data_IF_628902943998
#
_entry.id   IF_628902943998
#
_cell.length_a   1.000
_cell.length_b   1.000
_cell.length_c   1.000
_cell.angle_alpha   90.00
_cell.angle_beta   90.00
_cell.angle_gamma   90.00
#
_symmetry.space_group_name_H-M   'P 1'
#
loop_
_entity.id
_entity.type
_entity.pdbx_description
1 polymer ?
#
# COMPACT_ATOMS: atom_id res chain seq x y z
N UNK A 1 27.43 11.07 -3.98
CA UNK A 1 26.08 12.07 -4.87
C UNK A 1 26.06 12.07 -5.24
N UNK A 2 24.35 11.25 -6.11
CA UNK A 2 24.24 11.30 -7.34
C UNK A 2 23.07 13.04 -7.04
N UNK A 3 23.04 13.96 -7.90
CA UNK A 3 22.27 14.80 -8.16
C UNK A 3 21.54 15.02 -9.27
N UNK A 4 20.22 15.46 -8.76
CA UNK A 4 19.24 15.58 -10.08
C UNK A 4 19.59 16.78 -10.96
N UNK A 5 19.39 16.64 -11.92
CA UNK A 5 19.44 17.64 -12.77
C UNK A 5 19.00 19.21 -12.38
N UNK A 6 17.87 19.45 -11.38
CA UNK A 6 17.34 20.46 -10.80
C UNK A 6 18.31 20.86 -9.04
N UNK A 7 19.10 20.00 -8.60
CA UNK A 7 19.80 20.45 -7.68
C UNK A 7 19.26 19.77 -6.44
N UNK A 8 18.29 19.27 -6.18
CA UNK A 8 16.95 18.85 -5.42
C UNK A 8 17.81 16.85 -4.99
N UNK A 9 18.10 17.19 -4.01
CA UNK A 9 18.40 15.70 -3.32
C UNK A 9 17.11 14.93 -3.48
N UNK A 10 17.14 13.74 -4.37
CA UNK A 10 15.95 12.76 -4.09
C UNK A 10 15.82 12.38 -2.64
N UNK A 11 14.88 11.95 -2.28
CA UNK A 11 13.72 12.38 -0.84
C UNK A 11 13.62 10.67 -0.96
N UNK A 12 14.80 9.92 -0.27
CA UNK A 12 14.73 8.34 -0.07
C UNK A 12 13.52 7.65 0.19
N UNK A 13 12.96 6.69 -0.67
CA UNK A 13 11.86 6.14 -0.77
C UNK A 13 11.84 4.98 0.59
N UNK A 14 10.78 4.85 1.42
CA UNK A 14 10.62 3.92 2.30
C UNK A 14 10.63 2.80 2.11
N UNK A 15 11.90 1.76 2.56
CA UNK A 15 11.66 0.45 2.22
C UNK A 15 11.40 -0.40 3.66
N UNK A 16 10.77 -1.33 3.60
CA UNK A 16 10.79 -2.10 4.29
C UNK A 16 11.60 -2.80 4.89
N UNK A 17 12.02 -3.39 6.18
CA UNK A 17 12.87 -4.58 6.47
C UNK A 17 12.43 -5.74 5.98
N UNK A 18 13.54 -6.47 5.49
CA UNK A 18 13.83 -7.76 4.77
C UNK A 18 13.32 -8.67 5.56
N UNK A 19 13.35 -8.62 6.92
CA UNK A 19 12.68 -9.75 7.92
C UNK A 19 11.50 -9.70 8.61
N UNK A 20 10.77 -8.52 7.90
CA UNK A 20 9.46 -8.06 8.21
C UNK A 20 9.07 -7.78 9.60
N UNK A 21 9.90 -7.21 10.57
CA UNK A 21 9.59 -7.07 11.73
C UNK A 21 9.94 -5.17 11.48
N UNK A 22 9.74 -4.47 12.24
CA UNK A 22 10.03 -3.10 12.42
C UNK A 22 11.15 -3.05 13.31
N UNK A 23 12.19 -1.84 12.87
CA UNK A 23 13.26 -1.58 13.37
C UNK A 23 13.43 -0.36 14.22
N UNK A 24 11.91 0.69 14.36
CA UNK A 24 11.37 1.10 15.16
C UNK A 24 10.04 1.75 14.75
N UNK A 25 9.64 2.99 15.36
CA UNK A 25 8.41 2.98 15.31
C UNK A 25 7.87 3.63 14.33
N UNK A 26 8.80 4.32 13.28
CA UNK A 26 8.26 4.42 11.93
C UNK A 26 7.97 3.41 10.88
N UNK A 27 9.04 2.21 10.97
CA UNK A 27 8.86 1.12 10.37
C UNK A 27 7.41 0.69 10.68
N UNK A 28 7.21 0.62 11.79
CA UNK A 28 5.79 0.12 12.53
C UNK A 28 4.79 1.08 11.94
N UNK A 29 4.36 2.04 11.83
CA UNK A 29 3.91 3.21 11.26
C UNK A 29 3.16 2.75 9.32
N UNK A 30 4.43 2.61 8.76
CA UNK A 30 4.49 2.46 7.81
C UNK A 30 3.57 1.25 7.16
N UNK A 31 4.67 0.38 7.72
CA UNK A 31 3.95 -1.06 7.90
C UNK A 31 2.37 -1.11 8.21
N UNK A 32 1.99 -0.85 9.03
CA UNK A 32 0.66 -0.72 9.44
C UNK A 32 -0.17 -0.27 8.29
N UNK A 33 0.14 1.06 7.85
CA UNK A 33 -0.42 2.00 7.01
C UNK A 33 -0.44 0.84 5.81
N UNK A 34 0.42 0.29 5.12
CA UNK A 34 0.34 -0.47 4.08
C UNK A 34 -0.27 -1.76 4.25
N UNK A 35 -0.49 -2.40 5.51
CA UNK A 35 -1.84 -3.37 5.27
C UNK A 35 -3.21 -3.03 5.53
N UNK A 36 -3.30 -1.81 6.28
CA UNK A 36 -4.60 -1.22 5.85
C UNK A 36 -5.16 -0.66 4.58
N UNK A 37 -3.78 -0.09 3.69
CA UNK A 37 -3.89 -0.05 2.60
C UNK A 37 -4.45 -1.31 1.84
N UNK A 38 -3.93 -2.35 1.95
CA UNK A 38 -4.40 -3.59 1.68
C UNK A 38 -5.84 -3.90 1.58
N UNK A 39 -5.85 -3.78 3.02
CA UNK A 39 -6.97 -4.67 3.04
C UNK A 39 -8.50 -3.86 2.82
N UNK A 40 -8.41 -2.33 2.58
CA UNK A 40 -9.37 -1.50 2.45
C UNK A 40 -9.17 -1.75 0.80
N UNK A 41 -8.32 -2.18 0.06
CA UNK A 41 -8.18 -2.46 -1.29
C UNK A 41 -8.69 -4.31 -2.07
N UNK A 42 -8.72 -4.93 -1.07
CA UNK A 42 -9.53 -6.30 -0.65
C UNK A 42 -10.42 -6.25 -0.49
N UNK A 43 -11.45 -5.38 0.39
CA UNK A 43 -12.68 -5.00 0.66
C UNK A 43 -13.48 -4.53 -0.29
N UNK A 44 -13.37 -3.60 -1.24
CA UNK A 44 -13.02 -3.29 -2.57
C UNK A 44 -13.48 -3.74 -3.33
N UNK A 45 -12.61 -4.37 -3.61
CA UNK A 45 -12.50 -5.60 -4.46
C UNK A 45 -13.48 -6.85 -4.62
N UNK A 46 -13.86 -6.75 -3.26
CA UNK A 46 -15.27 -7.98 -3.15
C UNK A 46 -16.41 -7.20 -3.54
N UNK A 47 -16.25 -6.09 -2.34
CA UNK A 47 -17.80 -5.47 -2.83
C UNK A 47 -17.83 -5.34 -4.53
N UNK A 48 -17.04 -4.72 -5.42
CA UNK A 48 -17.37 -5.24 -6.81
C UNK A 48 -17.94 -6.36 -7.52
N UNK A 49 -17.15 -7.21 -7.06
CA UNK A 49 -17.73 -9.07 -7.18
C UNK A 49 -18.90 -8.89 -6.92
N UNK A 50 -19.27 -8.99 -5.66
CA UNK A 50 -21.02 -9.13 -4.91
C UNK A 50 -21.85 -8.58 -5.94
N UNK A 51 -21.40 -6.75 -6.66
CA UNK A 51 -22.32 -6.13 -7.02
C UNK A 51 -22.11 -6.84 -8.80
N UNK A 52 -21.43 -7.20 -9.34
CA UNK A 52 -21.66 -7.94 -10.53
C UNK A 52 -22.12 -9.28 -10.58
N UNK A 53 -21.87 -10.28 -9.72
CA UNK A 53 -22.42 -11.76 -9.32
C UNK A 53 -24.45 -10.92 -9.21
N UNK A 54 -24.31 -10.05 -8.03
CA UNK A 54 -25.80 -9.85 -8.29
C UNK A 54 -26.78 -9.08 -9.11
N UNK A 55 -25.66 -8.62 -9.98
CA UNK A 55 -26.28 -8.47 -11.36
C UNK A 55 -26.36 -8.59 -12.11
N UNK A 56 -25.56 -9.86 -12.68
CA UNK A 56 -25.99 -11.43 -13.43
C UNK A 56 -27.36 -12.01 -12.99
N UNK A 57 -27.24 -12.21 -11.45
CA UNK A 57 -28.85 -12.98 -10.89
C UNK A 57 -29.61 -12.86 -11.02
N UNK A 58 -30.03 -11.18 -11.17
CA UNK A 58 -31.46 -10.80 -11.77
C UNK A 58 -31.62 -10.32 -12.98
N UNK A 59 -31.09 -11.13 -14.01
CA UNK A 59 -31.13 -11.12 -14.92
C UNK A 59 -32.01 -12.29 -16.18
#
# INVERSE_FOLDING_TARGET
MTMTDTGVKPIPAYVPPEDGKPRNAVDEKWMKLTRSARHYMERRAKARKETIDGSEARH
#
